data_IF_667178304104
#
_entry.id   IF_667178304104
#
_cell.length_a   1.000
_cell.length_b   1.000
_cell.length_c   1.000
_cell.angle_alpha   90.00
_cell.angle_beta   90.00
_cell.angle_gamma   90.00
#
_symmetry.space_group_name_H-M   'P 1'
#
loop_
_entity.id
_entity.type
_entity.pdbx_description
1 polymer ?
#
# COMPACT_ATOMS: atom_id res chain seq x y z
N UNK A 1 -9.49 -4.67 -1.88
CA UNK A 1 -9.86 -5.67 -3.53
C UNK A 1 -10.85 -5.92 -3.97
N UNK A 2 -10.94 -6.35 -5.30
CA UNK A 2 -12.30 -6.99 -5.76
C UNK A 2 -13.31 -8.22 -4.75
N UNK A 3 -12.15 -8.60 -4.04
CA UNK A 3 -12.26 -10.14 -3.28
C UNK A 3 -13.09 -8.82 -2.10
N UNK A 4 -12.74 -8.18 -1.57
CA UNK A 4 -12.90 -7.56 -0.34
C UNK A 4 -14.26 -6.73 -0.66
N UNK A 5 -14.62 -6.31 -1.50
CA UNK A 5 -16.23 -5.43 -2.45
C UNK A 5 -17.29 -6.82 -1.99
N UNK A 6 -16.53 -7.75 -3.27
CA UNK A 6 -17.33 -9.11 -2.66
C UNK A 6 -17.23 -10.20 -2.15
N UNK A 7 -16.67 -9.75 -0.65
CA UNK A 7 -17.04 -10.34 0.91
C UNK A 7 -18.31 -9.43 1.36
N UNK A 8 -18.17 -8.53 0.82
CA UNK A 8 -19.57 -7.60 1.49
C UNK A 8 -21.13 -8.32 1.36
N UNK A 9 -21.39 -8.71 2.09
CA UNK A 9 -23.21 -9.06 2.25
C UNK A 9 -23.72 -8.82 0.97
N UNK A 10 -24.02 -9.86 -0.21
CA UNK A 10 -24.50 -9.24 -1.37
C UNK A 10 -25.84 -8.52 -1.10
N UNK A 11 -26.83 -8.98 0.32
CA UNK A 11 -28.13 -7.95 0.90
C UNK A 11 -27.95 -7.04 0.95
N UNK A 12 -26.57 -6.46 1.18
CA UNK A 12 -26.74 -5.15 1.54
C UNK A 12 -26.85 -4.13 0.49
N UNK A 13 -26.87 -3.98 -0.70
CA UNK A 13 -27.28 -3.34 -1.77
C UNK A 13 -28.28 -3.31 -1.90
N UNK A 14 -28.94 -4.39 -2.12
CA UNK A 14 -30.47 -3.86 -2.57
C UNK A 14 -31.32 -3.77 -1.12
N UNK A 15 -30.98 -3.60 -0.52
CA UNK A 15 -31.48 -2.92 1.00
C UNK A 15 -31.35 -1.58 1.16
N UNK A 16 -30.15 -0.92 1.07
CA UNK A 16 -29.55 0.22 0.54
C UNK A 16 -30.82 1.07 -0.69
N UNK A 17 -30.90 0.43 -1.42
CA UNK A 17 -31.79 0.29 -2.40
C UNK A 17 -33.37 0.87 -2.02
N UNK A 18 -33.62 -0.36 -1.27
CA UNK A 18 -35.11 -0.42 -0.46
C UNK A 18 -35.48 1.11 0.11
N UNK A 19 -34.29 1.40 1.22
CA UNK A 19 -34.18 2.56 2.15
C UNK A 19 -33.96 3.91 1.03
N UNK A 20 -34.05 4.02 -0.41
CA UNK A 20 -34.07 5.07 -1.30
C UNK A 20 -32.37 5.63 -0.70
N UNK A 21 -31.30 5.07 -0.98
CA UNK A 21 -30.09 5.42 -1.20
C UNK A 21 -30.19 5.80 -2.59
N UNK A 22 -28.84 6.97 -2.78
CA UNK A 22 -28.43 7.07 -4.36
C UNK A 22 -27.69 6.30 -4.66
N UNK A 23 -26.93 6.06 -5.80
CA UNK A 23 -25.93 5.18 -5.83
C UNK A 23 -24.24 5.73 -5.48
N UNK A 24 -24.10 7.43 -5.45
CA UNK A 24 -23.17 7.51 -4.11
C UNK A 24 -23.35 7.15 -2.84
N UNK A 25 -24.17 6.91 -2.24
CA UNK A 25 -24.55 6.96 -0.60
C UNK A 25 -24.54 5.11 -0.58
N UNK A 26 -25.34 4.50 -1.94
CA UNK A 26 -24.76 2.79 -1.96
C UNK A 26 -23.67 2.24 -1.77
N UNK A 27 -22.68 3.22 -3.07
CA UNK A 27 -20.89 2.96 -3.05
C UNK A 27 -19.98 3.38 -1.53
N UNK A 28 -20.86 4.32 -1.20
CA UNK A 28 -19.88 4.54 0.32
C UNK A 28 -20.06 3.72 1.03
N UNK A 29 -21.58 3.30 1.50
CA UNK A 29 -21.61 2.00 2.63
C UNK A 29 -21.45 1.30 2.25
N UNK A 30 -20.77 0.59 0.79
CA UNK A 30 -20.28 -1.04 0.64
C UNK A 30 -18.61 -0.49 0.77
N UNK A 31 -18.07 0.50 1.02
CA UNK A 31 -16.47 1.05 0.83
C UNK A 31 -16.21 0.84 2.45
N UNK A 32 -17.02 1.57 3.23
CA UNK A 32 -17.35 1.39 5.33
C UNK A 32 -17.31 0.06 4.94
N UNK A 33 -18.00 -0.87 4.39
CA UNK A 33 -17.82 -2.11 5.19
C UNK A 33 -16.99 -2.83 4.64
N UNK A 34 -16.59 -2.46 3.25
CA UNK A 34 -15.29 -3.37 3.00
C UNK A 34 -13.62 -2.72 3.32
N UNK A 35 -13.89 -1.53 3.77
CA UNK A 35 -12.80 -1.00 4.81
C UNK A 35 -11.81 -1.79 5.07
N UNK A 36 -11.59 -2.59 5.81
CA UNK A 36 -10.78 -4.15 6.20
C UNK A 36 -9.98 -4.85 4.81
N UNK A 37 -10.62 -5.14 4.33
CA UNK A 37 -10.29 -6.06 2.88
C UNK A 37 -9.45 -4.80 2.02
N UNK A 38 -10.16 -3.43 1.92
CA UNK A 38 -9.18 -2.31 0.89
C UNK A 38 -7.76 -2.73 1.93
N UNK A 39 -7.99 -1.85 2.88
CA UNK A 39 -6.53 -1.85 3.76
C UNK A 39 -5.63 -2.76 3.40
N UNK A 40 -6.31 -4.16 3.60
CA UNK A 40 -4.69 -5.27 3.41
C UNK A 40 -4.74 -5.36 1.98
N UNK A 41 -5.48 -4.85 0.95
CA UNK A 41 -5.44 -4.89 -0.73
C UNK A 41 -4.09 -3.37 -0.68
N UNK A 42 -4.21 -2.52 -0.06
CA UNK A 42 -3.53 -1.03 -0.04
C UNK A 42 -1.97 -1.64 0.78
N UNK A 43 -2.29 -2.12 1.53
CA UNK A 43 -0.78 -2.70 2.32
C UNK A 43 -0.09 -3.56 1.60
N UNK A 44 -0.62 -4.79 0.92
CA UNK A 44 -0.18 -5.71 -0.08
C UNK A 44 0.67 -5.03 -1.51
N UNK A 45 -0.14 -4.27 -1.81
CA UNK A 45 0.06 -3.29 -2.82
C UNK A 45 1.45 -2.59 -2.35
N UNK A 46 1.74 -2.07 -1.69
CA UNK A 46 2.75 -0.82 -0.87
C UNK A 46 3.91 -1.91 -1.22
N UNK A 47 3.55 -2.91 -0.20
CA UNK A 47 4.89 -3.93 -0.41
C UNK A 47 5.24 -4.49 -1.81
N UNK A 48 4.65 -4.58 -2.48
CA UNK A 48 5.25 -5.16 -3.95
C UNK A 48 5.64 -3.72 -4.90
N UNK A 49 5.19 -2.60 -4.16
CA UNK A 49 5.66 -1.74 -5.26
C UNK A 49 7.09 -1.09 -4.72
N UNK A 50 7.64 -1.31 -3.23
CA UNK A 50 8.70 -0.92 -2.32
C UNK A 50 9.53 -1.94 -3.14
N UNK A 51 9.25 -3.41 -3.35
CA UNK A 51 10.40 -4.18 -3.78
C UNK A 51 10.50 -3.78 -5.17
N UNK A 52 9.88 -2.87 -6.14
CA UNK A 52 10.12 -2.73 -7.59
C UNK A 52 11.20 -1.85 -8.37
N UNK A 53 11.86 -2.28 -7.82
CA UNK A 53 13.43 -1.27 -8.62
C UNK A 53 13.89 -1.25 -10.11
N UNK A 54 13.71 -2.34 -10.86
CA UNK A 54 13.93 -2.67 -12.14
C UNK A 54 12.90 -1.92 -13.13
N UNK A 55 11.65 -1.80 -12.58
CA UNK A 55 10.67 -0.68 -13.34
C UNK A 55 11.39 0.73 -13.33
N UNK A 56 11.53 1.28 -11.78
CA UNK A 56 11.75 2.20 -11.56
C UNK A 56 13.33 2.88 -12.45
N UNK A 57 13.98 2.22 -12.51
CA UNK A 57 15.85 2.36 -12.80
C UNK A 57 15.41 2.50 -14.45
N UNK A 58 14.77 1.94 -15.19
CA UNK A 58 13.95 1.86 -16.33
C UNK A 58 13.76 3.16 -16.95
N UNK A 59 12.57 3.58 -15.98
CA UNK A 59 11.50 4.75 -16.53
C UNK A 59 12.24 5.92 -16.22
N UNK A 60 12.25 5.98 -14.52
CA UNK A 60 12.75 7.02 -13.77
C UNK A 60 14.29 7.49 -13.88
N UNK A 61 15.21 6.75 -14.45
CA UNK A 61 16.41 6.85 -14.21
C UNK A 61 17.04 6.56 -13.07
N UNK A 62 17.99 7.42 -12.74
CA UNK A 62 19.22 7.67 -11.68
C UNK A 62 19.92 8.49 -11.65
N UNK A 63 19.16 10.21 -11.78
CA UNK A 63 20.10 11.71 -11.93
C UNK A 63 19.76 11.85 -10.18
N UNK A 64 21.25 12.23 -9.58
CA UNK A 64 21.32 12.54 -8.31
C UNK A 64 20.67 13.75 -7.98
N UNK A 65 19.33 13.28 -6.96
CA UNK A 65 19.07 14.84 -6.42
C UNK A 65 17.88 15.15 -7.44
N UNK A 66 17.53 14.88 -8.27
CA UNK A 66 16.58 14.70 -9.48
C UNK A 66 15.49 13.59 -9.26
N UNK A 67 16.01 12.54 -9.97
CA UNK A 67 15.24 11.23 -10.26
C UNK A 67 15.79 10.05 -9.52
N UNK A 68 16.50 9.77 -8.48
CA UNK A 68 17.65 9.21 -7.77
C UNK A 68 16.59 8.91 -6.69
N UNK A 69 16.12 7.75 -6.50
CA UNK A 69 15.38 6.99 -5.23
C UNK A 69 15.91 6.00 -4.52
N UNK A 70 15.79 5.57 -3.15
CA UNK A 70 16.76 4.91 -2.43
C UNK A 70 16.73 3.56 -3.00
N UNK A 71 15.75 2.67 -3.57
CA UNK A 71 16.10 1.41 -3.68
C UNK A 71 17.26 1.85 -5.16
N UNK A 72 17.04 2.86 -6.10
CA UNK A 72 18.16 2.37 -7.06
C UNK A 72 19.51 3.24 -6.37
N UNK A 73 19.55 4.15 -5.50
CA UNK A 73 20.62 4.62 -5.30
C UNK A 73 21.45 3.41 -4.15
N UNK A 74 20.76 2.28 -4.09
CA UNK A 74 21.13 0.86 -3.19
C UNK A 74 22.09 0.24 -4.19
N UNK A 75 20.89 -0.21 -5.19
CA UNK A 75 21.93 -0.86 -6.48
C UNK A 75 23.37 -0.24 -7.10
N UNK A 76 23.33 0.91 -7.20
CA UNK A 76 24.43 1.99 -8.02
C UNK A 76 25.46 1.31 -6.90
N UNK A 77 25.21 2.07 -5.36
CA UNK A 77 26.46 2.11 -4.49
C UNK A 77 27.19 0.29 -4.63
N UNK A 78 25.93 -0.39 -4.58
CA UNK A 78 26.55 -2.37 -4.76
C UNK A 78 27.09 -2.07 -5.78
N UNK A 79 26.50 -1.86 -7.51
CA UNK A 79 27.21 -1.73 -8.51
C UNK A 79 28.87 -1.33 -8.53
N UNK A 80 28.71 -0.09 -7.80
CA UNK A 80 30.42 0.94 -7.78
C UNK A 80 31.67 -0.10 -6.73
N UNK A 81 30.92 -0.94 -5.41
CA UNK A 81 31.48 -1.75 -4.53
C UNK A 81 31.67 -0.78 -3.21
N UNK A 82 30.38 0.11 -3.37
CA UNK A 82 31.06 1.01 -1.69
C UNK A 82 29.70 0.37 -1.49
N UNK A 83 29.63 -0.50 -0.63
CA UNK A 83 28.56 -2.08 0.44
C UNK A 83 28.31 -1.35 1.49
N UNK A 84 29.61 -0.64 2.28
CA UNK A 84 29.05 0.51 3.53
C UNK A 84 27.84 1.25 2.76
N UNK A 85 27.99 2.18 2.31
CA UNK A 85 27.05 2.59 1.84
C UNK A 85 25.62 2.08 1.35
N UNK A 86 26.05 1.12 0.30
CA UNK A 86 24.24 0.50 0.14
C UNK A 86 23.55 -0.18 1.05
N UNK A 87 24.86 -1.02 2.15
CA UNK A 87 24.06 -1.07 3.22
C UNK A 87 23.18 -0.44 4.20
N UNK A 88 24.11 1.09 4.48
CA UNK A 88 23.35 1.47 5.10
C UNK A 88 21.58 2.37 4.73
N UNK A 89 21.67 2.42 3.38
CA UNK A 89 20.72 2.93 2.52
C UNK A 89 19.44 1.78 2.65
N UNK A 90 20.26 0.46 2.12
CA UNK A 90 19.56 -0.64 2.52
C UNK A 90 18.68 -0.61 4.46
N UNK A 91 19.30 -0.37 5.30
CA UNK A 91 18.89 -0.60 6.73
C UNK A 91 17.72 0.44 6.67
N UNK A 92 17.75 2.01 6.42
CA UNK A 92 17.39 2.81 6.09
C UNK A 92 15.80 2.26 5.41
N UNK A 93 15.34 2.21 4.24
CA UNK A 93 14.46 1.66 3.40
C UNK A 93 13.82 0.90 3.94
N UNK A 94 14.40 -0.38 4.90
CA UNK A 94 13.58 -1.53 5.62
C UNK A 94 13.12 -1.11 7.08
N UNK A 95 13.32 0.08 7.48
CA UNK A 95 13.20 0.70 8.44
C UNK A 95 12.43 1.87 8.21
N UNK A 96 12.02 2.56 7.32
CA UNK A 96 11.22 3.58 6.56
C UNK A 96 9.79 2.46 6.36
N UNK A 97 10.09 1.63 5.22
CA UNK A 97 9.26 0.32 5.23
C UNK A 97 8.24 -0.33 6.28
N UNK A 98 9.33 -0.78 7.12
CA UNK A 98 8.77 -1.19 8.70
C UNK A 98 7.83 -0.84 9.44
N UNK A 99 8.00 0.96 9.52
CA UNK A 99 7.60 1.57 9.91
C UNK A 99 5.94 2.14 9.22
N UNK A 100 6.15 2.29 8.05
CA UNK A 100 5.30 2.60 7.31
C UNK A 100 4.11 1.87 6.94
N UNK A 101 4.38 0.34 7.05
CA UNK A 101 3.25 -1.23 7.17
C UNK A 101 3.05 -0.86 8.72
N UNK A 102 3.52 -0.38 9.88
CA UNK A 102 3.29 -0.87 10.84
C UNK A 102 2.08 0.13 11.42
N UNK A 103 2.35 1.57 10.92
CA UNK A 103 1.34 2.41 10.57
C UNK A 103 0.02 1.93 10.29
N UNK A 104 0.28 1.58 8.65
CA UNK A 104 -1.08 1.11 8.03
C UNK A 104 -2.15 -0.51 8.85
N UNK A 105 -1.03 -0.66 9.50
CA UNK A 105 -2.06 -2.11 10.49
C UNK A 105 -2.04 -1.19 11.53
N UNK A 106 -1.36 -0.70 12.17
CA UNK A 106 -1.97 0.13 13.65
C UNK A 106 -3.02 1.01 12.96
N UNK A 107 -3.35 1.57 12.23
CA UNK A 107 -4.63 2.06 11.72
C UNK A 107 -6.07 1.34 11.59
N UNK A 108 -5.35 0.08 10.94
CA UNK A 108 -6.83 -0.92 11.21
C UNK A 108 -7.10 -1.40 12.46
N UNK A 109 -6.07 -1.27 13.30
CA UNK A 109 -6.91 -1.95 14.54
C UNK A 109 -7.50 -1.60 15.58
N UNK A 110 -8.55 0.02 15.35
CA UNK A 110 -9.08 0.95 16.11
C UNK A 110 -10.40 -0.16 15.35
N UNK A 111 -10.64 -0.85 14.19
CA UNK A 111 -12.20 -1.47 14.00
C UNK A 111 -12.49 -2.92 14.57
N UNK A 112 -11.33 -3.49 15.46
CA UNK A 112 -11.20 -5.10 15.63
C UNK A 112 -12.10 -4.92 17.25
N UNK A 113 -12.69 -4.25 17.73
CA UNK A 113 -13.33 -4.42 19.04
C UNK A 113 -15.13 -4.61 18.84
N UNK A 114 -15.67 -4.85 17.82
CA UNK A 114 -17.20 -5.11 17.81
C UNK A 114 -17.07 -6.13 17.10
N UNK A 115 -16.45 -7.51 16.99
CA UNK A 115 -17.22 -8.68 16.36
C UNK A 115 -17.66 -9.36 17.68
#
# INVERSE_FOLDING_TARGET
>A
TMSSVLGVDPALRPQLRAIGATHWQAVRALLIEARFGVIVGLVAGFGSIISEVGAVMLVGGNIDGRTRVLTTAVVLETRQGHFDLALALGIILLLISFITNLVMILGQGRGSSLA
#
